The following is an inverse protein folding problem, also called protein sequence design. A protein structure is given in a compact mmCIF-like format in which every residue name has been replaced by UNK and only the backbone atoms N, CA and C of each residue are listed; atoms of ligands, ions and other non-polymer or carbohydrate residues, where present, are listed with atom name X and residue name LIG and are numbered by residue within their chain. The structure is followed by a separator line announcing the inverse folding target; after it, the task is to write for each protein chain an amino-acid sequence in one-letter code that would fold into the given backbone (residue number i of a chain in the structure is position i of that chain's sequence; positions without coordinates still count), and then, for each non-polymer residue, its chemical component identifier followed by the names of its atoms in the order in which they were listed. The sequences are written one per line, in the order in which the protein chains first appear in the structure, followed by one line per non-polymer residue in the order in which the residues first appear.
data_IF_469108528072
#
_entry.id   IF_469108528072
#
_cell.length_a   1.000
_cell.length_b   1.000
_cell.length_c   1.000
_cell.angle_alpha   90.00
_cell.angle_beta   90.00
_cell.angle_gamma   90.00
#
_symmetry.space_group_name_H-M   'P 1'
#
loop_
_entity.id
_entity.type
_entity.pdbx_description
1 polymer ?
#
# COMPACT_ATOMS: atom_id res chain seq x y z
N UNK A 1 -9.37 4.75 28.60
CA UNK A 1 -8.17 5.09 27.84
C UNK A 1 -7.70 6.30 27.43
N UNK A 2 -6.10 6.94 27.55
CA UNK A 2 -6.03 8.33 27.30
C UNK A 2 -6.38 8.35 25.40
N UNK A 3 -6.45 9.50 25.51
CA UNK A 3 -6.94 9.67 23.76
C UNK A 3 -5.86 10.19 23.30
N UNK A 4 -4.39 10.52 24.12
CA UNK A 4 -3.62 10.89 23.69
C UNK A 4 -2.42 9.50 22.87
N UNK A 5 -2.67 7.77 23.73
CA UNK A 5 -2.24 6.88 23.53
C UNK A 5 -2.32 6.56 21.77
N UNK A 6 -3.79 6.83 21.54
CA UNK A 6 -4.29 6.45 20.35
C UNK A 6 -4.03 7.23 19.22
N UNK A 7 -3.59 8.99 20.07
CA UNK A 7 -2.84 9.37 18.94
C UNK A 7 -1.57 9.26 18.54
N UNK A 8 -0.52 8.87 19.31
CA UNK A 8 1.06 8.28 19.41
C UNK A 8 0.91 7.02 18.42
N UNK A 9 -0.11 6.48 18.53
CA UNK A 9 -0.26 5.17 17.74
C UNK A 9 -0.32 5.27 16.35
N UNK A 10 -1.46 6.07 15.77
CA UNK A 10 -1.39 6.85 14.97
C UNK A 10 0.02 7.58 14.33
N UNK A 11 0.37 8.44 14.70
CA UNK A 11 1.46 8.89 14.65
C UNK A 11 2.76 8.25 13.93
N UNK A 12 2.70 6.75 14.64
CA UNK A 12 4.21 6.15 14.28
C UNK A 12 3.81 5.08 13.21
N UNK A 13 2.09 4.93 13.17
CA UNK A 13 1.74 4.14 11.82
C UNK A 13 2.01 5.18 10.98
N UNK A 14 1.72 6.40 10.98
CA UNK A 14 1.97 7.38 9.94
C UNK A 14 3.16 7.13 9.22
N UNK A 15 4.35 7.33 10.28
CA UNK A 15 6.13 7.29 9.95
C UNK A 15 6.29 6.34 8.84
N UNK A 16 6.04 4.71 10.03
CA UNK A 16 6.18 4.21 9.20
C UNK A 16 5.62 3.32 7.77
N UNK A 17 4.16 3.45 7.69
CA UNK A 17 3.62 3.18 7.00
C UNK A 17 3.91 4.37 5.29
N UNK A 18 4.45 5.53 5.71
CA UNK A 18 4.80 6.73 5.01
C UNK A 18 5.88 5.99 3.94
N UNK A 19 7.03 5.55 4.72
CA UNK A 19 8.27 4.68 4.62
C UNK A 19 8.08 3.24 3.89
N UNK A 20 6.93 2.83 3.82
CA UNK A 20 6.61 1.44 2.91
C UNK A 20 6.18 2.30 1.74
N UNK A 21 5.51 3.22 1.89
CA UNK A 21 4.68 3.67 0.18
C UNK A 21 5.49 3.87 -0.45
N UNK A 22 6.47 4.67 0.39
CA UNK A 22 7.75 5.38 -0.73
C UNK A 22 8.59 4.23 -1.40
N UNK A 23 8.92 3.36 -0.33
CA UNK A 23 9.78 2.19 -1.04
C UNK A 23 8.89 1.56 -2.06
N UNK A 24 7.50 1.33 -2.03
CA UNK A 24 6.80 0.67 -2.89
C UNK A 24 6.58 1.57 -4.22
N UNK A 25 6.37 2.50 -4.50
CA UNK A 25 6.70 3.60 -5.33
C UNK A 25 8.37 3.30 -6.23
N UNK A 26 8.64 3.45 -5.40
CA UNK A 26 10.19 2.95 -6.19
C UNK A 26 10.50 1.10 -6.67
N UNK A 27 9.86 0.23 -6.33
CA UNK A 27 9.70 -0.87 -6.57
C UNK A 27 9.01 -1.29 -7.48
N UNK A 28 7.53 -0.88 -7.62
CA UNK A 28 6.65 -0.87 -8.88
C UNK A 28 7.26 -0.17 -9.97
N UNK A 29 8.04 1.43 -10.33
CA UNK A 29 8.70 1.47 -11.04
C UNK A 29 9.98 0.43 -11.70
N UNK A 30 10.46 -0.37 -10.65
CA UNK A 30 11.46 -1.46 -11.21
C UNK A 30 11.03 -2.58 -11.32
N UNK A 31 9.52 -2.61 -10.86
CA UNK A 31 9.04 -4.23 -11.57
C UNK A 31 8.71 -3.68 -13.01
N UNK A 32 7.93 -3.02 -13.91
CA UNK A 32 8.34 -2.92 -14.80
C UNK A 32 9.04 -3.01 -15.91
N UNK A 33 10.65 -2.24 -15.02
CA UNK A 33 11.69 -3.03 -15.92
C UNK A 33 12.33 -4.43 -15.51
N UNK A 34 11.81 -5.68 -14.73
CA UNK A 34 11.54 -6.42 -13.84
C UNK A 34 10.27 -7.30 -14.42
N UNK A 35 9.62 -8.11 -14.54
CA UNK A 35 8.28 -8.05 -14.36
C UNK A 35 8.51 -9.62 -13.78
N UNK A 36 9.17 -10.47 -14.46
CA UNK A 36 9.48 -11.63 -13.99
C UNK A 36 9.81 -11.58 -12.79
N UNK A 37 10.51 -10.91 -11.69
CA UNK A 37 11.12 -10.60 -10.36
C UNK A 37 10.19 -10.87 -9.25
N UNK A 38 10.08 -12.38 -8.92
CA UNK A 38 9.69 -13.01 -7.75
C UNK A 38 10.05 -12.56 -6.91
N UNK A 39 11.44 -11.81 -6.81
CA UNK A 39 11.74 -11.11 -5.46
C UNK A 39 10.96 -9.63 -5.10
N UNK A 40 11.00 -9.26 -6.15
CA UNK A 40 10.39 -7.81 -5.98
C UNK A 40 8.88 -8.06 -6.11
N UNK A 41 7.86 -8.72 -6.08
CA UNK A 41 7.01 -9.07 -6.44
C UNK A 41 6.47 -9.42 -4.96
N UNK A 42 7.27 -10.27 -4.15
CA UNK A 42 6.57 -10.47 -3.28
C UNK A 42 7.04 -9.13 -2.04
N UNK A 43 8.21 -8.54 -2.42
CA UNK A 43 8.29 -7.29 -1.30
C UNK A 43 7.33 -6.59 -1.89
N UNK A 44 6.39 -6.27 -2.79
CA UNK A 44 5.37 -5.59 -2.91
C UNK A 44 4.35 -5.58 -2.24
N UNK A 45 4.18 -6.85 -2.39
CA UNK A 45 2.87 -7.49 -1.95
C UNK A 45 2.61 -7.48 -0.28
N UNK A 46 4.38 -7.51 0.30
CA UNK A 46 4.38 -7.50 2.24
C UNK A 46 4.34 -6.13 2.16
N UNK A 47 4.66 -5.41 1.19
CA UNK A 47 4.40 -3.64 1.52
C UNK A 47 3.11 -3.49 2.33
N UNK A 48 1.97 -3.79 0.80
CA UNK A 48 0.74 -3.14 1.11
C UNK A 48 0.44 -4.45 2.30
N UNK A 49 0.81 -5.64 2.24
CA UNK A 49 0.13 -6.37 3.59
C UNK A 49 0.25 -5.97 4.77
N UNK A 50 1.65 -5.16 5.28
CA UNK A 50 2.25 -4.44 6.01
C UNK A 50 0.85 -3.25 6.55
N UNK A 51 0.91 -2.37 5.25
CA UNK A 51 0.15 -1.10 5.70
C UNK A 51 -1.27 -1.64 5.84
N UNK A 52 -1.88 -2.42 5.15
CA UNK A 52 -3.73 -2.88 5.43
C UNK A 52 -3.18 -3.91 6.62
N UNK A 53 -2.56 -4.06 7.32
CA UNK A 53 -2.55 -4.43 8.77
C UNK A 53 -2.75 -3.36 9.75
N UNK A 54 -1.53 -2.44 9.81
CA UNK A 54 -1.52 -0.96 10.45
C UNK A 54 -2.87 -0.14 10.35
N UNK A 55 -3.61 -0.41 8.82
CA UNK A 55 -4.60 0.57 9.01
C UNK A 55 -5.65 0.00 9.63
N UNK A 56 -6.13 -1.63 9.31
CA UNK A 56 -6.68 -2.74 9.93
C UNK A 56 -7.04 -2.23 11.24
N UNK A 57 -6.25 -2.15 12.32
CA UNK A 57 -5.53 -1.87 13.70
C UNK A 57 -6.00 -0.38 14.31
N UNK A 58 -5.82 0.57 13.19
CA UNK A 58 -6.37 1.83 13.13
C UNK A 58 -8.13 2.02 12.58
N UNK A 59 -8.38 1.07 12.19
CA UNK A 59 -9.95 0.96 11.59
C UNK A 59 -9.56 2.35 10.37
N UNK A 60 -8.85 2.53 9.72
CA UNK A 60 -9.29 3.33 8.54
C UNK A 60 -9.17 2.23 6.90
N UNK A 61 -10.44 1.87 7.34
CA UNK A 61 -11.52 1.06 6.72
C UNK A 61 -11.02 1.10 5.05
N UNK A 62 -10.86 2.58 4.66
CA UNK A 62 -10.55 3.00 2.91
C UNK A 62 -9.11 2.95 2.99
N UNK A 63 -8.14 2.95 3.56
CA UNK A 63 -6.69 2.61 3.22
C UNK A 63 -6.98 0.88 3.05
N UNK A 64 -7.47 0.14 4.16
CA UNK A 64 -7.53 -1.31 4.36
C UNK A 64 -8.00 -1.99 2.95
N UNK A 65 -9.14 -1.13 2.78
CA UNK A 65 -9.88 -1.76 0.57
C UNK A 65 -8.94 -1.64 -0.24
N UNK A 66 -8.22 -0.40 -0.53
CA UNK A 66 -7.38 0.02 -1.20
C UNK A 66 -6.34 -1.12 -1.37
N UNK A 67 -5.61 -1.46 0.08
CA UNK A 67 -4.41 -2.18 0.34
C UNK A 67 -4.47 -3.81 -0.11
N UNK A 68 -5.73 -3.86 0.56
CA UNK A 68 -6.16 -5.43 -0.20
C UNK A 68 -6.86 -5.72 -1.54
N UNK A 69 -7.12 -4.36 -2.15
CA UNK A 69 -7.09 -5.24 -3.72
C UNK A 69 -5.69 -5.04 -4.45
N UNK A 70 -4.90 -3.76 -3.92
CA UNK A 70 -3.56 -4.87 -4.11
C UNK A 70 -3.00 -5.65 -4.19
N UNK A 71 -3.03 -6.07 -2.99
CA UNK A 71 -2.31 -7.51 -2.14
C UNK A 71 -3.14 -8.13 -3.10
N UNK A 72 -4.46 -8.63 -3.60
CA UNK A 72 -4.93 -9.40 -4.29
C UNK A 72 -4.29 -9.78 -5.92
N UNK A 73 -3.86 -7.96 -6.14
CA UNK A 73 -3.59 -8.07 -7.62
C UNK A 73 -1.69 -8.66 -7.64
N UNK A 74 -1.04 -8.80 -6.96
CA UNK A 74 -0.04 -9.02 -6.18
C UNK A 74 0.12 -10.82 -5.85
N UNK A 75 -1.08 -10.78 -5.04
CA UNK A 75 -0.98 -12.36 -5.30
C UNK A 75 -1.56 -13.63 -6.34
N UNK A 76 -1.90 -12.48 -7.00
CA UNK A 76 -2.21 -13.45 -8.62
C UNK A 76 -0.95 -13.78 -9.53
N UNK A 77 -0.34 -12.40 -9.20
CA UNK A 77 0.98 -12.20 -10.36
C UNK A 77 2.04 -12.93 -9.71
N UNK A 78 2.30 -13.44 -8.41
CA UNK A 78 3.41 -14.16 -7.90
C UNK A 78 3.05 -15.93 -7.57
N UNK A 79 1.55 -15.91 -7.94
CA UNK A 79 1.31 -17.25 -8.36
C UNK A 79 1.29 -17.94 -10.12
N UNK A 80 2.10 -16.80 -10.97
CA UNK A 80 1.94 -17.06 -11.89
C UNK A 80 0.13 -17.32 -12.95
N UNK A 81 -0.48 -16.63 -11.92
CA UNK A 81 -1.70 -17.21 -12.82
C UNK A 81 -1.82 -15.77 -13.42
N UNK A 82 -1.29 -14.57 -13.46
CA UNK A 82 -0.82 -13.37 -14.47
C UNK A 82 -0.02 -13.22 -14.56
N UNK A 83 0.70 -12.53 -15.90
CA UNK A 83 1.64 -11.46 -16.00
C UNK A 83 1.63 -9.93 -15.96
N UNK A 84 2.82 -9.79 -15.64
CA UNK A 84 2.56 -8.09 -15.51
C UNK A 84 2.80 -7.46 -16.62
N UNK A 85 2.02 -7.07 -17.20
CA UNK A 85 1.54 -6.19 -18.59
C UNK A 85 1.61 -4.32 -18.58
N UNK A 86 2.01 -3.68 -19.05
CA UNK A 86 1.68 -1.84 -18.86
C UNK A 86 0.55 -1.51 -18.67
N UNK A 87 -0.57 -2.25 -19.29
CA UNK A 87 -2.13 -1.55 -18.79
C UNK A 87 -2.16 -2.08 -17.15
N UNK A 88 -1.59 -3.33 -16.89
CA UNK A 88 -1.41 -3.41 -15.24
C UNK A 88 -0.78 -2.83 -14.53
N UNK A 89 0.51 -2.19 -14.82
CA UNK A 89 1.19 -1.23 -14.45
C UNK A 89 0.57 0.31 -13.91
N UNK A 90 -0.39 0.08 -15.38
CA UNK A 90 -0.94 2.19 -15.34
C UNK A 90 -1.97 1.86 -13.83
N UNK A 91 -2.72 0.41 -13.65
CA UNK A 91 -3.60 0.47 -12.76
C UNK A 91 -3.60 -0.19 -11.32
N UNK A 92 -1.95 -0.43 -11.59
CA UNK A 92 -1.23 -0.03 -9.60
C UNK A 92 -0.92 0.83 -9.45
N UNK A 93 -0.33 1.86 -10.53
CA UNK A 93 0.36 2.97 -9.99
C UNK A 93 -0.47 3.98 -9.44
N UNK A 94 -2.20 3.87 -10.29
CA UNK A 94 -3.08 4.61 -9.98
C UNK A 94 -3.45 4.05 -8.62
N UNK A 95 -3.48 3.13 -8.16
CA UNK A 95 -4.09 2.58 -7.57
C UNK A 95 -3.23 2.98 -6.20
N UNK A 96 -1.68 2.99 -6.09
CA UNK A 96 -0.92 3.49 -5.30
C UNK A 96 -0.97 4.99 -5.41
N UNK A 97 -1.16 5.80 -5.92
CA UNK A 97 -1.15 7.55 -6.06
C UNK A 97 -2.82 7.91 -5.08
N UNK A 98 -3.78 6.85 -5.38
CA UNK A 98 -5.33 6.87 -5.02
C UNK A 98 -4.37 6.46 -2.77
N UNK A 99 -4.15 5.47 -2.95
CA UNK A 99 -3.37 5.40 -1.58
C UNK A 99 -2.63 6.06 -1.06
N UNK A 100 -1.93 6.61 -1.66
CA UNK A 100 -1.31 7.74 -1.39
C UNK A 100 -1.55 9.24 -0.82
N UNK A 101 -2.78 9.37 -1.83
CA UNK A 101 -3.96 10.32 -1.38
C UNK A 101 -4.71 10.39 -0.44
N UNK A 102 -5.26 9.21 0.12
CA UNK A 102 -6.37 9.11 1.31
C UNK A 102 -4.91 8.69 2.89
N UNK A 103 -3.67 8.59 2.33
CA UNK A 103 -2.80 8.82 2.98
C UNK A 103 -2.55 10.08 3.86
N UNK A 104 -2.44 11.12 2.92
CA UNK A 104 -2.14 11.92 2.71
C UNK A 104 -3.22 13.03 3.70
N UNK A 105 -4.49 12.80 3.26
CA UNK A 105 -5.69 13.12 3.81
C UNK A 105 -5.54 12.80 5.34
N UNK A 106 -5.62 11.33 6.05
CA UNK A 106 -5.20 10.94 6.93
C UNK A 106 -4.34 11.85 8.01
N UNK A 107 -3.28 12.17 7.47
CA UNK A 107 -1.66 12.93 8.28
C UNK A 107 -2.39 14.61 8.09
N UNK A 108 -2.90 15.25 7.25
CA UNK A 108 -3.25 16.63 7.53
C UNK A 108 -4.95 16.13 8.10
N UNK A 109 -5.44 15.17 8.67
CA UNK A 109 -7.07 15.10 9.42
C UNK A 109 -7.62 15.30 8.73
N UNK A 110 -7.73 15.17 7.79
CA UNK A 110 -9.10 15.38 6.46
C UNK A 110 -9.27 14.06 6.44
N UNK A 111 -10.18 13.58 6.40
CA UNK A 111 -11.14 12.49 6.56
C UNK A 111 -11.66 11.81 4.93
N UNK A 112 -10.92 10.80 4.47
CA UNK A 112 -11.12 10.80 2.96
C UNK A 112 -12.35 11.14 2.58
N UNK A 113 -12.09 11.99 1.20
CA UNK A 113 -13.09 12.45 0.54
C UNK A 113 -13.49 11.58 -0.41
#
# INVERSE_FOLDING_TARGET
MSFGADEEILQDFLVEAGEILEQLSEQLVELESRPDDMNLLNAIFRGFHTVKGGAGFLQLNELVECCHIAENVFDILRKGERRVDSELMDVVLEALDAVNGMFGGVRERRGPT
#
